data_IF_344574896906
#
_entry.id   IF_344574896906
#
_cell.length_a   1.000
_cell.length_b   1.000
_cell.length_c   1.000
_cell.angle_alpha   90.00
_cell.angle_beta   90.00
_cell.angle_gamma   90.00
#
_symmetry.space_group_name_H-M   'P 1'
#
loop_
_entity.id
_entity.type
_entity.pdbx_description
1 polymer ?
#
# COMPACT_ATOMS: atom_id res chain seq x y z
N UNK A 1 -22.23 15.93 70.21
CA UNK A 1 -21.17 16.99 69.07
C UNK A 1 -19.72 16.61 69.18
N UNK A 2 -19.27 15.59 68.32
CA UNK A 2 -19.78 15.62 66.76
C UNK A 2 -19.28 14.32 66.44
N UNK A 3 -20.20 13.33 65.47
CA UNK A 3 -21.42 13.06 64.67
C UNK A 3 -20.97 13.04 63.33
N UNK A 4 -19.52 13.21 62.60
CA UNK A 4 -19.51 13.64 61.42
C UNK A 4 -18.65 12.11 60.84
N UNK A 5 -18.13 11.47 61.68
CA UNK A 5 -17.53 9.99 61.46
C UNK A 5 -18.86 9.17 60.36
N UNK A 6 -19.99 9.40 60.34
CA UNK A 6 -20.05 8.43 59.67
C UNK A 6 -20.03 8.97 57.60
N UNK A 7 -19.75 9.50 57.59
CA UNK A 7 -19.32 10.04 56.32
C UNK A 7 -18.39 9.59 55.25
N UNK A 8 -17.02 9.17 56.46
CA UNK A 8 -16.30 8.08 55.47
C UNK A 8 -16.03 6.57 55.85
N UNK A 9 -17.38 6.37 56.25
CA UNK A 9 -17.39 4.50 56.47
C UNK A 9 -18.75 4.30 55.82
N UNK A 10 -19.87 5.40 55.16
CA UNK A 10 -21.69 5.13 54.59
C UNK A 10 -21.31 4.98 53.15
N UNK A 11 -20.08 5.19 52.28
CA UNK A 11 -19.87 5.38 51.06
C UNK A 11 -19.21 3.96 50.34
N UNK A 12 -18.74 3.16 51.56
CA UNK A 12 -18.79 1.97 51.46
C UNK A 12 -20.22 1.05 51.14
N UNK A 13 -20.35 1.24 49.59
CA UNK A 13 -21.66 0.67 49.04
C UNK A 13 -21.32 -0.95 49.17
N UNK A 14 -21.66 -1.46 49.67
CA UNK A 14 -22.06 -3.48 49.91
C UNK A 14 -23.04 -3.47 49.16
N UNK A 15 -23.90 -3.14 47.88
CA UNK A 15 -24.45 -3.33 47.09
C UNK A 15 -23.65 -4.39 45.86
N UNK A 16 -23.43 -5.70 46.43
CA UNK A 16 -23.33 -6.73 45.59
C UNK A 16 -23.61 -7.31 44.08
N UNK A 17 -24.36 -6.72 43.34
CA UNK A 17 -24.65 -6.27 42.21
C UNK A 17 -23.94 -6.14 41.33
N UNK A 18 -22.75 -6.88 40.88
CA UNK A 18 -22.73 -7.32 39.70
C UNK A 18 -22.50 -5.92 38.59
N UNK A 19 -22.05 -5.01 38.72
CA UNK A 19 -21.10 -4.45 37.57
C UNK A 19 -20.74 -5.35 36.94
N UNK A 20 -21.17 -6.26 35.78
CA UNK A 20 -20.83 -6.98 35.02
C UNK A 20 -19.95 -6.22 34.21
N UNK A 21 -18.53 -6.13 35.03
CA UNK A 21 -17.23 -5.87 33.84
C UNK A 21 -17.71 -6.56 32.63
N UNK A 22 -17.84 -5.85 31.49
CA UNK A 22 -18.56 -5.87 30.38
C UNK A 22 -17.53 -5.89 29.35
N UNK A 23 -16.59 -7.32 30.33
CA UNK A 23 -15.46 -7.41 29.44
C UNK A 23 -14.44 -6.30 27.92
N UNK A 24 -14.07 -5.84 28.26
CA UNK A 24 -13.58 -4.62 27.29
C UNK A 24 -12.26 -5.59 26.83
N UNK A 25 -12.59 -6.38 25.64
CA UNK A 25 -11.91 -6.89 24.88
C UNK A 25 -10.77 -7.76 25.50
N UNK A 26 -11.39 -8.78 25.85
CA UNK A 26 -10.28 -10.09 25.93
C UNK A 26 -10.64 -10.73 24.50
N UNK A 27 -9.53 -9.76 23.19
CA UNK A 27 -9.49 -10.64 22.71
C UNK A 27 -9.61 -11.60 22.44
N UNK A 28 -10.30 -12.63 21.59
CA UNK A 28 -10.97 -14.03 21.61
C UNK A 28 -9.73 -14.65 21.32
N UNK A 29 -8.84 -15.83 22.16
CA UNK A 29 -7.76 -16.50 22.58
C UNK A 29 -7.86 -17.50 20.64
N UNK A 30 -8.73 -17.64 20.11
CA UNK A 30 -8.75 -18.06 19.26
C UNK A 30 -8.37 -17.31 17.90
N UNK A 31 -7.96 -15.69 17.91
CA UNK A 31 -6.87 -15.20 17.10
C UNK A 31 -5.60 -15.19 17.26
N UNK A 32 -5.60 -15.58 18.12
CA UNK A 32 -3.49 -15.90 18.54
C UNK A 32 -2.89 -16.75 17.48
N UNK A 33 -3.73 -18.02 17.52
CA UNK A 33 -3.29 -18.89 16.34
C UNK A 33 -2.97 -18.30 15.14
N UNK A 34 -2.97 -17.19 14.54
CA UNK A 34 -3.13 -16.62 13.15
C UNK A 34 -1.45 -15.87 13.40
N UNK A 35 -1.05 -15.61 14.49
CA UNK A 35 0.44 -14.91 14.98
C UNK A 35 1.45 -15.22 14.47
N UNK A 36 1.78 -16.82 14.24
CA UNK A 36 2.99 -17.26 13.75
C UNK A 36 2.20 -17.56 12.03
N UNK A 37 1.44 -17.21 11.75
CA UNK A 37 1.17 -17.82 10.29
C UNK A 37 1.67 -16.34 9.83
N UNK A 38 0.76 -15.06 10.30
CA UNK A 38 1.40 -13.68 9.56
C UNK A 38 2.82 -13.23 9.82
N UNK A 39 3.48 -13.79 10.80
CA UNK A 39 5.14 -14.13 10.69
C UNK A 39 5.82 -14.86 9.61
N UNK A 40 5.28 -15.97 9.34
CA UNK A 40 5.60 -16.64 8.04
C UNK A 40 5.40 -15.86 7.09
N UNK A 41 3.97 -15.30 6.73
CA UNK A 41 3.75 -14.48 5.65
C UNK A 41 4.30 -13.30 5.60
N UNK A 42 4.93 -12.70 6.44
CA UNK A 42 5.81 -11.57 6.00
C UNK A 42 7.11 -11.74 5.97
N UNK A 43 7.81 -13.05 6.73
CA UNK A 43 9.11 -13.09 6.21
C UNK A 43 9.26 -14.04 4.52
N UNK A 44 7.92 -14.58 4.27
CA UNK A 44 8.21 -14.82 2.63
C UNK A 44 7.44 -13.67 1.66
N UNK A 45 7.02 -12.72 2.04
CA UNK A 45 6.89 -11.23 1.49
C UNK A 45 7.80 -10.96 1.26
N UNK A 46 9.02 -10.22 2.58
CA UNK A 46 9.66 -9.98 2.51
C UNK A 46 10.96 -10.36 1.36
N UNK A 47 11.11 -11.76 1.14
CA UNK A 47 12.24 -12.65 0.55
C UNK A 47 11.37 -12.22 -1.14
N UNK A 48 10.14 -12.83 -1.12
CA UNK A 48 9.92 -12.07 -2.71
C UNK A 48 10.30 -10.39 -2.97
N UNK A 49 9.42 -9.70 -2.12
CA UNK A 49 9.89 -8.43 -2.40
C UNK A 49 11.01 -8.07 -3.33
N UNK A 50 12.06 -8.18 -1.85
CA UNK A 50 13.62 -7.96 -2.09
C UNK A 50 14.20 -9.24 -3.23
N UNK A 51 13.34 -10.48 -3.55
CA UNK A 51 13.97 -11.36 -4.79
C UNK A 51 12.99 -10.23 -6.15
N UNK A 52 12.47 -9.55 -6.07
CA UNK A 52 11.74 -9.22 -7.20
C UNK A 52 12.22 -7.35 -7.50
N UNK A 53 12.53 -7.32 -6.26
CA UNK A 53 13.54 -5.87 -6.39
C UNK A 53 15.19 -5.98 -7.41
N UNK A 54 15.76 -7.31 -7.02
CA UNK A 54 16.88 -7.72 -7.73
C UNK A 54 16.43 -8.08 -9.00
N UNK A 55 15.61 -8.91 -9.42
CA UNK A 55 15.35 -9.25 -10.37
C UNK A 55 14.92 -7.84 -11.22
N UNK A 56 14.24 -6.74 -10.70
CA UNK A 56 13.67 -5.02 -11.22
C UNK A 56 15.09 -4.61 -12.07
N UNK A 57 16.28 -5.23 -11.10
CA UNK A 57 17.73 -3.85 -11.38
C UNK A 57 17.89 -4.72 -12.26
N UNK A 58 18.14 -6.04 -11.91
CA UNK A 58 18.77 -6.69 -13.15
C UNK A 58 18.24 -6.65 -14.41
N UNK A 59 17.02 -6.55 -14.70
CA UNK A 59 16.27 -6.49 -16.05
C UNK A 59 16.55 -4.71 -16.70
N UNK A 60 16.66 -3.43 -15.65
CA UNK A 60 17.18 -2.59 -15.99
C UNK A 60 18.11 -2.23 -16.18
N UNK A 61 18.98 -3.19 -15.78
CA UNK A 61 20.40 -2.99 -16.33
C UNK A 61 20.45 -3.51 -17.56
N UNK A 62 20.56 -5.20 -17.87
CA UNK A 62 20.24 -5.78 -18.84
C UNK A 62 19.50 -5.89 -19.91
N UNK A 63 18.32 -5.32 -19.89
CA UNK A 63 17.03 -5.38 -21.00
C UNK A 63 17.61 -4.92 -22.26
N UNK A 64 17.44 -5.72 -23.36
CA UNK A 64 17.43 -5.47 -24.60
C UNK A 64 17.20 -4.47 -25.38
N UNK A 65 15.81 -4.34 -25.16
CA UNK A 65 15.10 -3.57 -25.48
C UNK A 65 14.19 -1.68 -24.29
N UNK A 66 14.66 -0.71 -24.81
CA UNK A 66 13.89 0.40 -23.90
C UNK A 66 13.12 0.45 -23.39
N UNK A 67 11.90 -0.41 -24.22
CA UNK A 67 10.57 -0.77 -23.43
C UNK A 67 10.57 -1.61 -22.25
N UNK A 68 11.28 -2.56 -22.52
CA UNK A 68 11.55 -3.21 -21.75
C UNK A 68 12.03 -3.19 -19.78
N UNK A 69 12.88 -1.57 -20.34
CA UNK A 69 13.88 -1.25 -18.90
C UNK A 69 13.13 -0.33 -18.06
N UNK A 70 11.73 0.14 -18.83
CA UNK A 70 10.80 1.25 -18.51
C UNK A 70 9.96 0.38 -17.91
N UNK A 71 9.23 -0.94 -18.26
CA UNK A 71 8.41 -1.79 -18.03
C UNK A 71 9.01 -2.31 -16.36
N UNK A 72 10.27 -2.61 -16.48
CA UNK A 72 11.01 -3.16 -15.32
C UNK A 72 11.25 -1.93 -14.23
N UNK A 73 11.35 -0.21 -14.84
CA UNK A 73 11.54 0.23 -13.49
C UNK A 73 10.10 0.74 -12.71
N UNK A 74 8.96 0.64 -13.81
CA UNK A 74 7.32 0.48 -13.55
C UNK A 74 7.48 -0.49 -12.60
N UNK A 75 7.37 -1.36 -12.58
CA UNK A 75 7.21 -2.74 -11.58
C UNK A 75 8.69 -2.62 -10.33
N UNK A 76 9.76 -1.91 -10.51
CA UNK A 76 10.60 -1.71 -9.36
C UNK A 76 9.54 -0.64 -8.61
N UNK A 77 8.41 0.09 -9.02
CA UNK A 77 8.16 1.28 -8.42
C UNK A 77 7.02 0.30 -7.15
N UNK A 78 6.32 -0.70 -8.05
CA UNK A 78 5.33 -1.62 -7.43
C UNK A 78 5.74 -2.23 -6.56
N UNK A 79 7.18 -3.14 -6.44
CA UNK A 79 7.82 -3.60 -5.52
C UNK A 79 8.26 -2.27 -4.07
N UNK A 80 8.53 -1.36 -4.81
CA UNK A 80 9.14 -0.04 -3.34
C UNK A 80 7.36 -0.47 -2.43
N UNK A 81 6.10 -0.06 -3.24
CA UNK A 81 5.17 -0.05 -2.54
C UNK A 81 4.98 -1.21 -1.61
N UNK A 82 5.28 -2.44 -2.08
CA UNK A 82 5.10 -4.08 -1.83
C UNK A 82 6.16 -3.93 -0.12
N UNK A 83 7.09 -3.45 -0.34
CA UNK A 83 8.28 -3.17 0.92
C UNK A 83 7.49 -2.23 2.07
N UNK A 84 6.92 -1.20 1.63
CA UNK A 84 6.23 -0.24 2.61
C UNK A 84 5.19 -0.92 3.13
N UNK A 85 4.16 -1.91 2.28
CA UNK A 85 3.44 -2.34 2.82
C UNK A 85 3.37 -3.77 4.09
N UNK A 86 4.59 -4.50 3.51
CA UNK A 86 5.69 -5.43 4.56
C UNK A 86 5.55 -4.79 5.64
N UNK A 87 6.65 -3.55 5.99
CA UNK A 87 6.75 -3.06 6.65
C UNK A 87 5.92 -2.66 7.41
N UNK A 88 4.35 -1.81 6.85
CA UNK A 88 3.16 -1.25 7.80
C UNK A 88 2.64 -2.54 8.53
N UNK A 89 2.47 -4.08 8.08
CA UNK A 89 1.64 -4.73 8.83
C UNK A 89 3.02 -5.25 9.96
N UNK A 90 4.25 -4.92 9.71
CA UNK A 90 5.13 -5.83 10.58
C UNK A 90 5.45 -4.61 11.77
N UNK A 91 5.17 -3.38 11.47
CA UNK A 91 5.34 -2.22 12.51
C UNK A 91 3.68 -2.00 13.38
N UNK A 92 2.84 -2.35 12.75
CA UNK A 92 1.74 -2.17 13.48
C UNK A 92 1.23 -1.23 12.95
N UNK A 93 1.97 -0.23 12.47
CA UNK A 93 1.78 1.58 12.41
C UNK A 93 1.00 1.80 11.00
N UNK A 94 -0.75 2.01 11.18
CA UNK A 94 -1.68 2.70 10.13
C UNK A 94 -0.62 3.38 8.77
N UNK A 95 0.26 4.29 9.66
CA UNK A 95 0.16 5.73 8.75
C UNK A 95 1.39 5.18 7.53
N UNK A 96 2.06 4.15 7.48
CA UNK A 96 2.69 3.54 6.45
C UNK A 96 1.91 2.81 4.98
N UNK A 97 0.18 2.39 5.48
CA UNK A 97 -0.65 2.40 4.61
C UNK A 97 -1.07 3.54 3.49
N UNK A 98 -1.17 4.29 4.35
CA UNK A 98 -1.06 5.82 3.81
C UNK A 98 -0.23 6.04 2.78
N UNK A 99 1.10 5.92 3.53
CA UNK A 99 2.47 6.20 2.55
C UNK A 99 2.17 5.59 1.18
N UNK A 100 2.25 4.30 1.15
CA UNK A 100 1.77 2.86 0.82
C UNK A 100 0.62 3.90 -0.46
N UNK A 101 -0.79 3.97 -0.03
CA UNK A 101 -1.31 4.47 -1.11
C UNK A 101 -1.08 5.67 -2.18
N UNK A 102 -0.30 6.50 -1.48
CA UNK A 102 -0.14 7.64 -1.71
C UNK A 102 0.95 7.18 -3.13
N UNK A 103 2.01 6.71 -2.54
CA UNK A 103 3.32 6.16 -3.54
C UNK A 103 2.84 5.38 -4.82
N UNK A 104 1.90 4.37 -4.23
CA UNK A 104 1.14 3.82 -5.19
C UNK A 104 0.64 4.29 -6.33
N UNK A 105 -0.57 5.83 -6.20
CA UNK A 105 -1.45 6.83 -7.12
C UNK A 105 -0.03 7.69 -7.87
N UNK A 106 1.03 7.78 -7.20
CA UNK A 106 1.79 8.65 -7.52
C UNK A 106 2.74 8.20 -8.80
N UNK A 107 3.35 6.89 -8.42
CA UNK A 107 4.10 5.88 -9.42
C UNK A 107 3.14 5.62 -10.43
N UNK A 108 1.78 5.06 -10.49
CA UNK A 108 0.88 4.45 -11.39
C UNK A 108 1.12 6.30 -12.48
N UNK A 109 0.31 7.31 -11.88
CA UNK A 109 0.07 8.62 -12.53
C UNK A 109 0.74 9.19 -13.42
N UNK A 110 2.30 8.74 -12.69
CA UNK A 110 3.61 8.85 -13.42
C UNK A 110 3.70 8.10 -14.74
N UNK A 111 3.46 6.93 -14.85
CA UNK A 111 3.27 6.10 -16.31
C UNK A 111 2.35 6.11 -16.83
N UNK A 112 1.61 6.57 -15.93
CA UNK A 112 0.39 7.40 -17.69
C UNK A 112 0.43 8.47 -17.87
N UNK A 113 0.79 9.49 -17.14
CA UNK A 113 1.51 11.03 -17.84
C UNK A 113 2.68 10.70 -18.93
N UNK A 114 3.90 9.71 -18.69
CA UNK A 114 4.40 9.28 -19.54
C UNK A 114 4.00 9.15 -21.49
N UNK A 115 3.46 7.61 -20.77
CA UNK A 115 2.74 7.04 -22.07
C UNK A 115 1.59 7.85 -23.18
N UNK A 116 1.22 9.15 -22.09
CA UNK A 116 0.30 9.87 -22.77
C UNK A 116 1.10 11.02 -23.49
N UNK A 117 2.24 11.35 -22.71
CA UNK A 117 3.04 12.31 -23.75
C UNK A 117 3.61 11.63 -24.91
N UNK A 118 4.06 10.47 -24.91
CA UNK A 118 4.41 9.74 -26.00
C UNK A 118 3.57 9.64 -27.16
N UNK A 119 2.33 9.19 -27.04
CA UNK A 119 1.50 9.01 -27.70
C UNK A 119 0.42 10.25 -28.63
N UNK A 120 0.87 11.31 -27.10
CA UNK A 120 -0.24 12.76 -27.98
C UNK A 120 0.61 13.74 -29.38
N UNK A 121 2.20 12.90 -28.86
CA UNK A 121 3.24 13.59 -29.93
C UNK A 121 3.44 13.08 -31.14
N UNK A 122 2.85 11.85 -31.05
CA UNK A 122 3.02 11.04 -32.56
C UNK A 122 2.65 11.66 -34.02
N UNK A 123 3.84 11.92 -35.13
CA UNK A 123 3.31 12.60 -36.02
C UNK A 123 1.92 12.07 -36.81
N UNK A 124 1.01 13.67 -37.27
CA UNK A 124 -0.08 12.90 -37.75
C UNK A 124 0.64 12.40 -39.09
N UNK A 125 -0.74 11.61 -39.94
CA UNK A 125 0.27 10.84 -41.10
C UNK A 125 0.14 12.14 -41.78
N UNK A 126 0.68 12.53 -42.58
CA UNK A 126 0.51 13.28 -43.80
C UNK A 126 -0.44 12.76 -44.93
N UNK A 127 -1.41 13.31 -44.62
CA UNK A 127 -2.48 13.96 -45.86
C UNK A 127 -1.79 13.78 -47.43
N UNK A 128 -1.34 12.70 -48.02
CA UNK A 128 -0.97 13.00 -49.23
C UNK A 128 -1.98 13.64 -49.87
N UNK A 129 -1.87 15.03 -50.63
CA UNK A 129 -2.96 15.77 -51.15
C UNK A 129 -3.14 15.21 -52.71
N UNK A 130 -4.23 14.11 -52.85
CA UNK A 130 -4.14 13.52 -54.11
C UNK A 130 -4.69 14.69 -55.21
N UNK A 131 -4.66 15.54 -55.07
CA UNK A 131 -5.53 17.07 -55.81
C UNK A 131 -4.15 17.57 -56.59
N UNK A 132 -3.55 17.08 -57.33
CA UNK A 132 -2.86 17.56 -58.21
C UNK A 132 -3.40 16.61 -59.79
N UNK A 133 -3.47 15.49 -60.38
CA UNK A 133 -4.14 15.06 -60.72
C UNK A 133 -5.09 15.33 -61.37
N UNK A 134 -6.08 16.18 -61.18
CA UNK A 134 -8.01 16.77 -61.48
C UNK A 134 -7.52 18.45 -62.47
N UNK A 135 -6.22 18.98 -62.89
CA UNK A 135 -6.11 20.08 -63.87
C UNK A 135 -5.20 20.06 -64.84
N UNK A 136 -4.82 18.90 -65.01
CA UNK A 136 -4.11 18.48 -66.62
C UNK A 136 -4.86 17.66 -67.66
N UNK A 137 -6.33 17.85 -67.59
CA UNK A 137 -7.22 17.08 -68.62
C UNK A 137 -7.94 17.88 -69.25
#
# INVERSE_FOLDING_TARGET
>A
MNHLTPLILAAAKPDAHAEPGLNEHALPEHLTFLDPVIEVVLIIGLVLVVAGVILCLYRIVKGPHLADRVLAADALGLQVVGLVLVLAIATRIDAFFDTALTVAIIGFASTVAFGQYIGANAPKPEETDENENQVTS
#
